data_IF_495781882815
#
_entry.id   IF_495781882815
#
_cell.length_a   1.000
_cell.length_b   1.000
_cell.length_c   1.000
_cell.angle_alpha   90.00
_cell.angle_beta   90.00
_cell.angle_gamma   90.00
#
_symmetry.space_group_name_H-M   'P 1'
#
loop_
_entity.id
_entity.type
_entity.pdbx_description
1 polymer ?
#
# COMPACT_ATOMS: atom_id res chain seq x y z
N UNK A 1 -3.75 6.39 11.15
CA UNK A 1 -3.95 7.76 9.81
C UNK A 1 -5.17 7.16 8.83
N UNK A 2 -6.58 8.03 8.66
CA UNK A 2 -7.49 7.71 7.32
C UNK A 2 -6.76 8.43 6.33
N UNK A 3 -6.83 6.99 5.03
CA UNK A 3 -6.24 8.05 3.80
C UNK A 3 -7.22 9.09 3.20
N UNK A 4 -8.70 8.43 3.64
CA UNK A 4 -10.14 9.08 2.91
C UNK A 4 -9.99 10.21 3.08
N UNK A 5 -9.77 10.62 4.84
CA UNK A 5 -9.76 11.73 4.76
C UNK A 5 -8.11 12.85 4.23
N UNK A 6 -7.24 12.45 4.51
CA UNK A 6 -6.03 12.93 4.31
C UNK A 6 -5.99 13.39 2.35
N UNK A 7 -6.25 12.23 1.91
CA UNK A 7 -6.84 12.44 0.02
C UNK A 7 -7.27 13.71 -0.34
N UNK A 8 -8.43 13.74 0.03
CA UNK A 8 -9.53 14.60 -0.03
C UNK A 8 -8.75 15.88 0.87
N UNK A 9 -8.13 16.13 1.82
CA UNK A 9 -7.37 17.27 2.80
C UNK A 9 -6.21 18.23 1.70
N UNK A 10 -5.79 17.11 0.82
CA UNK A 10 -4.95 17.65 0.08
C UNK A 10 -4.96 17.03 -1.27
N UNK A 11 -6.06 17.39 -1.93
CA UNK A 11 -6.95 16.88 -3.16
C UNK A 11 -6.22 17.52 -4.77
N UNK A 12 -5.51 19.20 -3.93
CA UNK A 12 -5.24 20.00 -4.72
C UNK A 12 -3.90 19.93 -4.90
N UNK A 13 -3.01 19.29 -4.10
CA UNK A 13 -1.50 19.43 -3.92
C UNK A 13 -1.03 18.15 -4.10
N UNK A 14 -2.00 17.09 -4.14
CA UNK A 14 -1.25 15.26 -4.92
C UNK A 14 -0.84 15.79 -6.39
N UNK A 15 0.25 15.07 -6.19
CA UNK A 15 1.20 15.14 -7.39
C UNK A 15 1.36 13.76 -8.36
N UNK A 16 1.83 13.11 -7.20
CA UNK A 16 2.03 11.36 -6.80
C UNK A 16 1.52 10.89 -5.78
N UNK A 17 1.32 9.47 -5.90
CA UNK A 17 0.80 8.26 -4.93
C UNK A 17 1.49 6.98 -4.93
N UNK A 18 1.58 6.74 -3.88
CA UNK A 18 2.58 5.59 -3.54
C UNK A 18 1.45 4.78 -3.07
N UNK A 19 1.16 3.28 -3.39
CA UNK A 19 0.28 2.44 -2.96
C UNK A 19 1.07 1.37 -1.61
N UNK A 20 0.95 1.53 -0.69
CA UNK A 20 1.28 0.59 -0.01
C UNK A 20 0.37 -0.42 0.97
N UNK A 21 0.60 -1.66 1.21
CA UNK A 21 -0.56 -2.02 1.82
C UNK A 21 0.08 -2.93 3.28
N UNK A 22 -0.53 -2.98 4.20
CA UNK A 22 -0.49 -3.24 5.96
C UNK A 22 -0.72 -4.80 5.96
N UNK A 23 -0.35 -5.97 6.39
CA UNK A 23 -0.43 -6.91 7.45
C UNK A 23 -0.88 -6.44 8.53
N UNK A 24 -2.37 -6.52 8.75
CA UNK A 24 -2.61 -5.99 10.27
C UNK A 24 -2.11 -6.66 11.36
N UNK A 25 -1.86 -8.11 11.30
CA UNK A 25 -1.78 -9.00 12.25
C UNK A 25 0.06 -8.65 12.64
N UNK A 26 0.40 -8.86 11.28
CA UNK A 26 1.90 -8.55 11.47
C UNK A 26 2.16 -6.26 11.84
N UNK A 27 1.34 -6.08 11.65
CA UNK A 27 1.50 -4.70 11.91
C UNK A 27 1.19 -4.72 13.69
N UNK A 28 -0.05 -5.11 14.00
CA UNK A 28 0.01 -5.19 15.65
C UNK A 28 0.99 -5.92 16.59
N UNK A 29 1.79 -6.81 15.66
CA UNK A 29 2.94 -7.77 16.00
C UNK A 29 3.85 -6.68 16.36
N UNK A 30 4.45 -6.15 15.46
CA UNK A 30 5.45 -5.38 15.28
C UNK A 30 5.96 -4.13 15.94
N UNK A 31 4.56 -3.23 16.42
CA UNK A 31 4.01 -2.11 17.12
C UNK A 31 4.14 -2.48 18.32
N UNK A 32 3.97 -3.58 19.12
CA UNK A 32 4.35 -3.77 20.43
C UNK A 32 5.93 -4.26 20.58
N UNK A 33 6.88 -3.68 19.57
CA UNK A 33 7.99 -4.07 19.94
C UNK A 33 9.15 -3.46 19.59
N UNK A 34 10.59 -3.26 19.97
CA UNK A 34 11.36 -2.04 19.80
C UNK A 34 12.12 -2.77 18.82
N UNK A 35 11.59 -2.26 17.28
CA UNK A 35 12.21 -3.00 16.43
C UNK A 35 12.43 -2.06 15.54
N UNK A 36 13.31 -2.21 14.44
CA UNK A 36 13.84 -1.16 13.60
C UNK A 36 13.14 -1.40 12.04
N UNK A 37 12.64 -0.45 11.40
CA UNK A 37 11.72 -0.59 10.42
C UNK A 37 12.18 -1.36 9.28
N UNK A 38 12.95 -1.68 8.91
CA UNK A 38 13.57 -3.01 8.04
C UNK A 38 13.91 -4.52 8.42
N UNK A 39 13.88 -4.20 9.58
CA UNK A 39 13.30 -5.51 10.18
C UNK A 39 12.20 -6.02 10.50
N UNK A 40 11.26 -4.53 10.46
CA UNK A 40 10.01 -5.20 10.53
C UNK A 40 9.14 -5.33 9.17
N UNK A 41 10.04 -4.67 8.03
CA UNK A 41 9.03 -5.13 6.77
C UNK A 41 10.28 -6.59 6.60
N UNK A 42 11.12 -6.88 7.17
CA UNK A 42 11.72 -8.36 6.96
C UNK A 42 10.90 -9.29 7.54
N UNK A 43 9.99 -9.10 8.52
CA UNK A 43 8.49 -10.05 9.17
C UNK A 43 7.37 -10.20 8.64
N UNK A 44 7.70 -9.18 7.45
CA UNK A 44 6.41 -8.99 6.40
C UNK A 44 5.51 -8.45 7.06
N UNK A 45 5.83 -7.14 7.44
CA UNK A 45 4.45 -5.89 7.73
C UNK A 45 3.82 -5.62 6.55
N UNK A 46 4.58 -5.51 5.55
CA UNK A 46 4.44 -5.05 4.26
C UNK A 46 3.94 -6.03 3.41
N UNK A 47 2.71 -5.95 2.46
CA UNK A 47 2.30 -6.88 1.96
C UNK A 47 1.66 -6.83 0.41
N UNK A 48 1.54 -7.59 -0.49
CA UNK A 48 1.24 -7.03 -1.86
C UNK A 48 -0.46 -6.85 -1.94
N UNK A 49 -0.37 -5.44 -2.89
CA UNK A 49 -1.81 -4.87 -2.80
C UNK A 49 -3.06 -5.84 -2.65
N UNK A 50 -3.98 -5.09 -2.06
CA UNK A 50 -5.14 -6.01 -1.52
C UNK A 50 -5.30 -6.89 -0.60
N UNK A 51 -4.36 -7.78 0.01
CA UNK A 51 -4.07 -8.81 1.07
C UNK A 51 -3.79 -7.87 2.53
N UNK A 52 -3.27 -6.61 2.75
CA UNK A 52 -3.72 -6.08 3.70
C UNK A 52 -4.42 -5.14 4.22
N UNK A 53 -4.71 -3.94 4.95
CA UNK A 53 -5.82 -3.60 5.50
C UNK A 53 -6.67 -2.87 4.49
N UNK A 54 -6.09 -2.12 3.65
CA UNK A 54 -6.44 -0.93 2.66
C UNK A 54 -7.51 -1.12 1.69
N UNK A 55 -8.50 -0.29 2.00
CA UNK A 55 -9.59 -0.38 1.33
C UNK A 55 -9.52 -0.03 -0.42
N UNK A 56 -8.83 -0.17 -1.35
CA UNK A 56 -8.57 0.47 -2.45
C UNK A 56 -9.99 0.86 -3.41
N UNK A 57 -10.98 -0.20 -3.16
CA UNK A 57 -12.38 0.23 -3.71
C UNK A 57 -13.00 1.87 -3.34
N UNK A 58 -12.90 2.57 -2.10
CA UNK A 58 -13.08 3.17 -1.65
C UNK A 58 -12.27 4.33 -1.92
N UNK A 59 -10.71 4.00 -1.91
CA UNK A 59 -9.62 4.76 -2.50
C UNK A 59 -9.97 4.98 -3.79
N UNK A 60 -10.43 4.19 -4.83
CA UNK A 60 -10.59 4.22 -6.54
C UNK A 60 -11.87 5.17 -6.58
N UNK A 61 -12.52 5.34 -5.74
CA UNK A 61 -13.91 6.13 -5.97
C UNK A 61 -13.43 7.43 -5.88
N UNK A 62 -12.90 7.79 -4.70
CA UNK A 62 -12.25 9.04 -3.84
C UNK A 62 -11.68 9.68 -5.12
N UNK A 63 -10.49 8.66 -5.98
CA UNK A 63 -9.20 9.54 -6.92
C UNK A 63 -10.32 9.82 -7.83
N UNK A 64 -11.21 9.13 -8.35
CA UNK A 64 -12.20 9.40 -9.49
C UNK A 64 -13.28 11.07 -9.53
N UNK A 65 -13.82 10.78 -7.79
CA UNK A 65 -14.22 11.85 -7.32
C UNK A 65 -13.40 13.15 -7.47
N UNK A 66 -12.02 13.56 -6.84
CA UNK A 66 -11.21 14.07 -6.94
C UNK A 66 -10.50 14.65 -8.25
N UNK A 67 -10.87 14.39 -9.47
CA UNK A 67 -10.54 13.96 -10.40
C UNK A 67 -9.03 14.08 -10.74
N UNK A 68 -8.13 13.26 -9.63
CA UNK A 68 -6.83 12.79 -9.73
C UNK A 68 -6.44 12.04 -10.81
N UNK A 69 -5.33 12.44 -11.92
CA UNK A 69 -5.73 11.92 -13.06
C UNK A 69 -3.67 11.65 -13.10
N UNK A 70 -3.08 11.69 -12.01
CA UNK A 70 -1.65 11.60 -11.47
C UNK A 70 -0.69 9.94 -11.45
N UNK A 71 0.41 10.00 -11.43
CA UNK A 71 0.57 8.45 -11.54
C UNK A 71 0.80 7.90 -9.98
N UNK A 72 0.28 6.27 -9.99
CA UNK A 72 0.29 5.55 -9.05
C UNK A 72 1.35 4.92 -9.13
N UNK A 73 2.40 4.36 -7.78
CA UNK A 73 3.28 3.06 -7.74
C UNK A 73 3.03 2.53 -7.09
N UNK A 74 3.04 1.43 -7.33
CA UNK A 74 3.38 0.04 -5.97
C UNK A 74 4.51 0.30 -5.61
N UNK A 75 4.64 0.22 -4.00
CA UNK A 75 6.00 0.19 -3.62
C UNK A 75 5.41 -0.80 -2.37
N UNK A 76 6.36 -1.64 -2.15
CA UNK A 76 6.35 -2.85 -0.67
C UNK A 76 7.75 -3.03 -0.63
N UNK A 77 8.24 -2.35 0.56
CA UNK A 77 9.33 -2.54 1.10
C UNK A 77 9.46 -4.04 1.48
N UNK A 78 10.72 -4.81 1.43
CA UNK A 78 11.18 -5.82 2.11
C UNK A 78 12.97 -5.85 2.35
N UNK A 79 12.79 -6.96 3.16
CA UNK A 79 14.35 -7.55 3.01
C UNK A 79 15.26 -7.98 1.58
N UNK A 80 15.93 -6.40 1.09
CA UNK A 80 16.53 -6.94 0.01
C UNK A 80 17.43 -9.25 -0.32
N UNK A 81 17.75 -9.19 0.85
CA UNK A 81 17.73 -11.24 1.16
C UNK A 81 16.85 -11.99 0.79
N UNK A 82 15.65 -11.33 0.86
CA UNK A 82 14.20 -12.10 0.26
C UNK A 82 13.54 -11.52 -0.87
N UNK A 83 14.47 -11.03 -1.94
CA UNK A 83 13.48 -10.66 -3.00
C UNK A 83 13.20 -12.02 -4.08
N UNK A 84 13.05 -12.82 -4.22
CA UNK A 84 12.91 -14.04 -4.72
C UNK A 84 11.88 -14.27 -5.05
N UNK A 85 10.64 -13.52 -4.38
CA UNK A 85 9.08 -13.15 -4.67
C UNK A 85 9.02 -11.94 -5.52
N UNK A 86 9.67 -11.06 -5.24
CA UNK A 86 9.20 -10.05 -5.89
C UNK A 86 8.31 -9.72 -7.23
N UNK A 87 8.89 -10.46 -8.12
CA UNK A 87 7.68 -10.26 -9.40
C UNK A 87 6.59 -10.92 -9.09
N UNK A 88 6.11 -11.95 -8.12
CA UNK A 88 5.14 -12.54 -8.03
C UNK A 88 4.11 -11.50 -6.98
N UNK A 89 4.67 -11.15 -5.96
CA UNK A 89 4.06 -9.76 -5.68
C UNK A 89 3.35 -9.21 -5.75
N UNK A 90 4.54 -8.22 -6.81
CA UNK A 90 4.13 -7.13 -7.77
C UNK A 90 2.83 -7.24 -8.83
N UNK A 91 2.95 -8.59 -9.25
CA UNK A 91 2.12 -9.14 -10.31
C UNK A 91 0.70 -9.56 -9.49
N UNK A 92 0.90 -9.75 -8.25
CA UNK A 92 -0.48 -10.01 -7.65
C UNK A 92 -0.91 -8.74 -7.14
N UNK A 93 -0.24 -7.69 -6.99
CA UNK A 93 -0.95 -6.36 -6.45
C UNK A 93 -1.05 -5.63 -7.61
N UNK A 94 -0.73 -5.97 -9.29
CA UNK A 94 -1.30 -5.43 -10.08
C UNK A 94 -2.44 -6.24 -10.82
N UNK A 95 -2.98 -7.69 -10.27
CA UNK A 95 -3.53 -8.34 -10.96
C UNK A 95 -5.02 -7.85 -10.23
N UNK A 96 -4.59 -7.26 -8.66
CA UNK A 96 -5.76 -7.05 -7.64
C UNK A 96 -6.06 -5.59 -8.20
N UNK A 97 -5.13 -4.44 -8.11
CA UNK A 97 -5.44 -3.40 -9.13
C UNK A 97 -6.41 -3.13 -9.95
N UNK A 98 -6.33 -3.59 -10.86
CA UNK A 98 -7.01 -4.32 -12.29
C UNK A 98 -8.57 -4.55 -12.25
N UNK A 99 -8.44 -5.44 -11.07
CA UNK A 99 -9.94 -5.90 -11.14
C UNK A 99 -10.95 -4.94 -10.23
N UNK A 100 -10.00 -3.73 -9.52
CA UNK A 100 -10.21 -2.76 -8.86
C UNK A 100 -11.06 -1.93 -9.95
N UNK A 101 -10.11 -2.05 -11.17
CA UNK A 101 -10.84 -0.96 -12.16
C UNK A 101 -9.39 0.28 -12.48
N UNK A 102 -8.37 0.54 -11.41
CA UNK A 102 -7.58 1.19 -11.14
C UNK A 102 -6.81 1.05 -13.38
#
# INVERSE_FOLDING_TARGET
MDPIQWLRLCADRIDYIHFKDIDVQMYEEVMNEHIRFFDACAKGVMCPIGQGIMDYETIHELLKEINYHGYVTIEQERDPRNAGTSLDDVSQSLAYLKQVGY
#
